data_IF_245596674806
#
_entry.id   IF_245596674806
#
_cell.length_a   1.000
_cell.length_b   1.000
_cell.length_c   1.000
_cell.angle_alpha   90.00
_cell.angle_beta   90.00
_cell.angle_gamma   90.00
#
_symmetry.space_group_name_H-M   'P 1'
#
loop_
_entity.id
_entity.type
_entity.pdbx_description
1 polymer ?
#
# COMPACT_ATOMS: atom_id res chain seq x y z
N UNK A 1 20.25 -44.05 46.41
CA UNK A 1 19.26 -42.81 46.84
C UNK A 1 18.42 -42.24 45.49
N UNK A 2 17.34 -42.83 45.94
CA UNK A 2 16.07 -42.58 43.60
C UNK A 2 16.06 -41.12 44.71
N UNK A 3 15.64 -40.30 43.77
CA UNK A 3 14.78 -39.28 43.85
C UNK A 3 13.55 -39.54 43.35
N UNK A 4 12.61 -39.42 44.28
CA UNK A 4 11.13 -39.80 44.11
C UNK A 4 11.22 -37.79 43.46
N UNK A 5 11.02 -38.27 42.11
CA UNK A 5 10.39 -37.00 41.68
C UNK A 5 8.52 -37.20 41.96
N UNK A 6 8.37 -35.82 42.49
CA UNK A 6 6.75 -35.75 43.43
C UNK A 6 6.00 -35.70 41.90
N UNK A 7 5.10 -36.28 41.39
CA UNK A 7 4.54 -36.76 40.13
C UNK A 7 3.37 -35.11 40.43
N UNK A 8 2.87 -34.63 41.46
CA UNK A 8 2.12 -34.16 41.73
C UNK A 8 2.26 -32.34 41.31
N UNK A 9 3.79 -32.51 41.94
CA UNK A 9 4.65 -31.35 41.82
C UNK A 9 4.79 -31.12 40.14
N UNK A 10 4.85 -32.00 39.56
CA UNK A 10 5.51 -31.85 37.89
C UNK A 10 4.55 -31.54 36.95
N UNK A 11 3.09 -32.11 37.51
CA UNK A 11 1.72 -31.71 36.73
C UNK A 11 1.37 -30.64 37.21
N UNK A 12 1.11 -29.97 38.62
CA UNK A 12 1.21 -28.28 38.96
C UNK A 12 2.21 -27.74 37.71
N UNK A 13 3.04 -28.09 37.94
CA UNK A 13 4.32 -26.98 36.95
C UNK A 13 3.64 -27.18 35.60
N UNK A 14 3.26 -28.63 34.95
CA UNK A 14 3.09 -28.54 33.74
C UNK A 14 1.38 -27.60 33.83
N UNK A 15 0.77 -27.77 34.10
CA UNK A 15 -0.36 -26.90 33.97
C UNK A 15 -0.19 -25.33 34.25
N UNK A 16 0.38 -25.08 35.23
CA UNK A 16 0.85 -23.43 35.29
C UNK A 16 1.65 -23.23 34.22
N UNK A 17 2.78 -23.83 33.47
CA UNK A 17 3.38 -23.60 32.18
C UNK A 17 2.52 -23.54 30.88
N UNK A 18 1.08 -24.45 30.89
CA UNK A 18 -0.03 -24.60 30.10
C UNK A 18 -1.12 -23.27 30.43
N UNK A 19 -1.08 -22.82 31.38
CA UNK A 19 -1.83 -21.12 31.41
C UNK A 19 -1.03 -20.09 30.91
N UNK A 20 0.64 -20.26 31.12
CA UNK A 20 1.02 -19.33 30.74
C UNK A 20 1.83 -19.37 29.06
N UNK A 21 1.48 -20.69 28.77
CA UNK A 21 1.32 -20.65 27.09
C UNK A 21 0.46 -19.92 26.83
N UNK A 22 0.76 -19.37 25.46
CA UNK A 22 0.00 -18.44 24.50
C UNK A 22 -0.91 -19.37 23.90
N UNK A 23 -2.08 -19.14 24.30
CA UNK A 23 -3.32 -20.30 23.08
C UNK A 23 -2.78 -20.23 21.42
N UNK A 24 -3.00 -21.49 21.26
CA UNK A 24 -2.36 -21.25 19.73
C UNK A 24 -3.04 -21.03 18.89
N UNK A 25 -2.13 -19.75 18.61
CA UNK A 25 -2.34 -18.54 17.73
C UNK A 25 -3.04 -19.24 16.29
N UNK A 26 -3.99 -19.67 15.88
CA UNK A 26 -4.59 -19.63 14.50
C UNK A 26 -4.14 -18.55 13.65
N UNK A 27 -3.15 -19.47 12.44
CA UNK A 27 -2.05 -18.78 11.62
C UNK A 27 -3.45 -17.77 10.73
N UNK A 28 -3.00 -16.24 10.88
CA UNK A 28 -3.76 -15.38 10.17
C UNK A 28 -4.21 -15.79 8.45
N UNK A 29 -5.54 -15.95 8.62
CA UNK A 29 -6.07 -16.38 7.62
C UNK A 29 -7.38 -14.72 6.39
N UNK A 30 -6.65 -14.30 5.36
CA UNK A 30 -7.51 -13.18 5.17
C UNK A 30 -9.25 -13.92 4.28
N UNK A 31 -9.79 -14.30 5.13
CA UNK A 31 -11.22 -14.60 5.50
C UNK A 31 -12.05 -13.41 5.89
N UNK A 32 -13.16 -13.57 5.47
CA UNK A 32 -14.37 -12.94 6.26
C UNK A 32 -14.59 -11.19 6.07
N UNK A 33 -13.49 -10.54 5.42
CA UNK A 33 -13.44 -9.36 4.85
C UNK A 33 -12.66 -9.19 3.61
N UNK A 34 -12.96 -8.40 2.92
CA UNK A 34 -12.50 -7.69 1.36
C UNK A 34 -11.05 -6.60 1.67
N UNK A 35 -10.94 -6.50 2.31
CA UNK A 35 -9.56 -5.43 3.16
C UNK A 35 -8.93 -5.76 4.80
N UNK A 36 -8.02 -5.92 4.63
CA UNK A 36 -7.25 -6.21 6.20
C UNK A 36 -6.10 -4.93 6.68
N UNK A 37 -5.82 -4.48 7.52
CA UNK A 37 -4.60 -4.06 8.16
C UNK A 37 -3.50 -5.33 9.21
N UNK A 38 -2.03 -5.50 8.55
CA UNK A 38 -1.46 -6.67 9.23
C UNK A 38 -0.57 -5.42 10.72
N UNK A 39 -0.94 -6.58 11.88
CA UNK A 39 -0.82 -6.46 12.78
C UNK A 39 0.57 -7.11 13.75
N UNK A 40 1.17 -6.75 14.25
CA UNK A 40 2.23 -7.51 14.88
C UNK A 40 1.90 -7.21 16.64
N UNK A 41 2.16 -8.79 16.56
CA UNK A 41 2.33 -8.58 18.59
C UNK A 41 0.68 -8.63 19.16
N UNK A 42 0.23 -9.55 18.53
CA UNK A 42 -0.02 -10.81 17.85
C UNK A 42 -0.36 -10.74 16.31
N UNK A 43 0.80 -11.30 15.89
CA UNK A 43 0.62 -11.43 14.23
C UNK A 43 -0.96 -11.86 14.19
N UNK A 44 -1.58 -10.80 13.40
CA UNK A 44 -2.97 -10.76 12.67
C UNK A 44 -3.57 -10.21 11.77
N UNK A 45 -4.63 -10.30 11.49
CA UNK A 45 -4.81 -9.59 9.95
C UNK A 45 -6.62 -9.21 10.68
N UNK A 46 -6.27 -7.85 10.52
CA UNK A 46 -7.85 -7.00 10.96
C UNK A 46 -8.19 -6.33 10.15
N UNK A 47 -9.85 -7.33 9.86
CA UNK A 47 -10.80 -6.89 8.68
C UNK A 47 -11.00 -5.81 8.79
N UNK A 48 -10.54 -4.78 7.39
CA UNK A 48 -11.15 -3.64 7.44
C UNK A 48 -12.46 -3.59 6.94
N UNK A 49 -13.78 -3.23 7.09
CA UNK A 49 -15.06 -3.49 6.71
C UNK A 49 -15.73 -2.33 5.91
N UNK A 50 -14.51 -1.03 5.89
CA UNK A 50 -14.94 0.27 4.74
C UNK A 50 -13.70 0.78 4.51
N UNK A 51 -13.09 -0.03 3.39
CA UNK A 51 -12.01 0.92 2.94
C UNK A 51 -12.06 2.28 2.18
N UNK A 52 -11.63 3.00 2.81
CA UNK A 52 -11.40 4.50 2.10
C UNK A 52 -11.14 4.52 0.61
N UNK A 53 -11.66 4.40 -0.05
CA UNK A 53 -11.31 4.60 -1.91
C UNK A 53 -12.02 5.60 -2.41
N UNK A 54 -11.43 5.98 -3.17
CA UNK A 54 -12.34 7.45 -4.41
C UNK A 54 -12.86 6.16 -5.58
N UNK A 55 -13.88 6.77 -6.13
CA UNK A 55 -13.98 6.11 -6.98
C UNK A 55 -13.29 6.63 -8.45
N UNK A 56 -13.18 5.11 -9.27
CA UNK A 56 -11.46 5.70 -10.02
C UNK A 56 -12.03 6.54 -11.10
N UNK A 57 -13.85 6.98 -11.57
CA UNK A 57 -13.75 7.78 -12.27
C UNK A 57 -13.38 9.56 -12.07
N UNK A 58 -13.00 9.20 -10.75
CA UNK A 58 -12.72 10.93 -10.09
C UNK A 58 -10.95 10.98 -9.83
N UNK A 59 -10.41 9.91 -10.39
CA UNK A 59 -9.21 10.58 -10.66
C UNK A 59 -8.75 10.29 -12.05
N UNK A 60 -8.70 11.76 -11.84
CA UNK A 60 -8.28 12.28 -13.42
C UNK A 60 -6.52 13.00 -13.55
N UNK A 61 -6.06 12.65 -15.11
CA UNK A 61 -5.06 13.16 -15.26
C UNK A 61 -4.04 11.95 -14.90
N UNK A 62 -4.83 11.04 -14.55
CA UNK A 62 -3.88 9.77 -14.09
C UNK A 62 -4.12 8.65 -15.17
N UNK A 63 -4.74 8.42 -15.92
CA UNK A 63 -5.59 7.37 -17.11
C UNK A 63 -4.62 6.51 -17.33
N UNK A 64 -3.82 6.70 -18.17
CA UNK A 64 -3.17 5.78 -18.45
C UNK A 64 -2.28 5.23 -17.69
N UNK A 65 -1.26 5.63 -16.12
CA UNK A 65 -1.51 4.86 -15.02
C UNK A 65 -2.24 3.83 -14.31
N UNK A 66 -3.72 4.29 -14.36
CA UNK A 66 -5.04 3.79 -13.62
C UNK A 66 -4.98 2.65 -14.56
N UNK A 67 -5.13 2.66 -15.98
CA UNK A 67 -5.10 1.81 -16.81
C UNK A 67 -4.41 0.68 -16.83
N UNK A 68 -2.99 0.79 -16.79
CA UNK A 68 -1.80 -0.28 -16.58
C UNK A 68 -2.13 -0.81 -15.27
N UNK A 69 -2.19 -0.58 -13.92
CA UNK A 69 -2.47 -0.80 -12.89
C UNK A 69 -3.24 -2.17 -12.59
N UNK A 70 -4.91 -1.28 -13.94
CA UNK A 70 -6.36 -2.18 -13.93
C UNK A 70 -5.86 -3.68 -14.03
N UNK A 71 -5.37 -3.77 -15.98
CA UNK A 71 -5.00 -4.56 -16.30
C UNK A 71 -4.17 -5.74 -15.97
N UNK A 72 -3.30 -4.97 -14.70
CA UNK A 72 -2.08 -5.73 -14.02
C UNK A 72 -2.73 -6.75 -13.11
N UNK A 73 -3.82 -6.06 -12.35
CA UNK A 73 -4.66 -6.33 -11.57
C UNK A 73 -5.86 -7.77 -11.58
N UNK A 74 -6.15 -6.95 -12.58
CA UNK A 74 -7.52 -8.14 -13.88
C UNK A 74 -6.52 -9.73 -13.69
N UNK A 75 -5.20 -9.50 -14.41
CA UNK A 75 -4.39 -10.53 -14.61
C UNK A 75 -4.04 -11.40 -13.58
N UNK A 76 -3.80 -10.75 -12.38
CA UNK A 76 -3.07 -11.19 -11.55
C UNK A 76 -4.80 -11.57 -10.42
N UNK A 77 -5.56 -11.25 -10.19
CA UNK A 77 -7.05 -11.74 -10.17
C UNK A 77 -7.52 -13.13 -10.79
N UNK A 78 -7.05 -12.92 -12.23
CA UNK A 78 -7.91 -13.67 -12.96
C UNK A 78 -7.10 -14.84 -12.94
N UNK A 79 -5.83 -15.14 -12.36
CA UNK A 79 -4.80 -15.95 -11.75
C UNK A 79 -3.40 -16.15 -12.70
N UNK A 80 -3.75 -15.72 -14.21
CA UNK A 80 -2.31 -14.99 -14.81
C UNK A 80 -1.13 -14.30 -13.94
N UNK A 81 -0.07 -14.48 -14.05
CA UNK A 81 1.17 -13.38 -14.25
C UNK A 81 0.89 -11.97 -14.41
N UNK A 82 1.59 -11.45 -13.41
CA UNK A 82 1.37 -10.22 -13.34
C UNK A 82 2.51 -9.57 -12.31
N UNK A 83 2.78 -8.34 -12.18
CA UNK A 83 3.80 -7.28 -11.99
C UNK A 83 3.88 -6.65 -10.51
N UNK A 84 4.54 -6.66 -9.91
CA UNK A 84 4.70 -5.65 -8.30
C UNK A 84 4.83 -4.55 -9.02
N UNK A 85 3.83 -3.38 -8.24
CA UNK A 85 3.92 -2.33 -8.91
C UNK A 85 4.66 -1.35 -7.75
N UNK A 86 5.36 -0.64 -8.35
CA UNK A 86 5.71 0.99 -7.68
C UNK A 86 5.47 1.92 -8.10
N UNK A 87 4.11 2.92 -7.84
CA UNK A 87 3.87 4.17 -7.83
C UNK A 87 4.47 5.36 -7.49
N UNK A 88 5.66 6.13 -8.00
CA UNK A 88 6.02 7.20 -6.90
C UNK A 88 5.94 8.60 -7.85
N UNK A 89 5.98 9.15 -7.55
CA UNK A 89 5.87 10.97 -7.80
C UNK A 89 5.41 11.94 -6.94
N UNK A 90 4.73 12.56 -7.64
CA UNK A 90 4.28 13.62 -6.92
C UNK A 90 3.01 13.78 -5.86
N UNK A 91 3.18 14.52 -4.24
CA UNK A 91 2.58 14.22 -3.75
C UNK A 91 1.08 14.35 -3.42
N UNK A 92 0.07 13.96 -3.24
CA UNK A 92 -1.04 14.08 -2.92
C UNK A 92 -2.03 14.20 -4.50
N UNK A 93 -1.59 12.83 -5.62
CA UNK A 93 -2.05 12.75 -6.96
C UNK A 93 -3.09 11.51 -6.99
N UNK A 94 -3.10 10.91 -5.43
CA UNK A 94 -4.31 9.62 -5.21
C UNK A 94 -3.24 8.09 -6.12
N UNK A 95 -2.07 8.65 -5.79
CA UNK A 95 -0.83 6.71 -5.67
C UNK A 95 -1.87 6.09 -4.55
N UNK A 96 -1.74 5.93 -3.43
CA UNK A 96 -2.43 5.46 -2.67
C UNK A 96 -4.19 5.25 -3.16
N UNK A 97 -4.62 6.34 -3.26
CA UNK A 97 -6.44 5.84 -3.57
C UNK A 97 -6.38 5.18 -4.99
N UNK A 98 -5.30 5.44 -5.94
CA UNK A 98 -5.51 4.38 -6.86
C UNK A 98 -5.40 3.00 -6.84
N UNK A 99 -4.24 2.67 -5.75
CA UNK A 99 -4.50 1.00 -5.71
C UNK A 99 -5.35 0.36 -4.99
N UNK A 100 -6.45 1.51 -3.97
CA UNK A 100 -7.40 1.04 -3.13
C UNK A 100 -8.74 1.29 -4.12
N UNK A 101 -8.72 2.31 -5.01
CA UNK A 101 -9.67 2.10 -6.18
C UNK A 101 -9.37 1.12 -6.76
N UNK A 102 -8.45 0.54 -7.61
CA UNK A 102 -8.37 -0.65 -8.40
C UNK A 102 -8.52 -1.99 -7.88
N UNK A 103 -8.06 -2.10 -6.42
CA UNK A 103 -9.18 -3.32 -5.82
C UNK A 103 -10.07 -3.34 -5.79
N UNK A 104 -10.90 -2.41 -5.28
CA UNK A 104 -12.62 -1.97 -5.44
C UNK A 104 -13.31 -2.63 -6.21
N UNK A 105 -12.21 -2.02 -7.58
CA UNK A 105 -12.94 -2.17 -8.99
C UNK A 105 -12.83 -3.58 -9.40
N UNK A 106 -11.62 -4.33 -8.95
CA UNK A 106 -11.50 -5.71 -9.45
C UNK A 106 -12.13 -6.89 -8.49
N UNK A 107 -12.25 -6.40 -7.21
CA UNK A 107 -12.90 -7.67 -6.40
C UNK A 107 -14.75 -7.39 -6.88
N UNK A 108 -15.47 -6.68 -7.29
CA UNK A 108 -16.46 -6.73 -7.96
C UNK A 108 -16.68 -7.73 -9.23
N UNK A 109 -15.85 -8.26 -9.82
CA UNK A 109 -15.59 -8.88 -11.08
C UNK A 109 -16.41 -10.07 -10.65
N UNK A 110 -17.37 -10.53 -11.35
CA UNK A 110 -17.45 -11.83 -11.02
C UNK A 110 -16.67 -12.91 -10.82
N UNK A 111 -17.02 -13.90 -9.17
CA UNK A 111 -15.87 -14.95 -9.07
C UNK A 111 -14.21 -14.29 -8.02
N UNK A 112 -13.93 -12.70 -8.58
CA UNK A 112 -12.59 -12.70 -7.96
C UNK A 112 -12.53 -12.23 -6.48
N UNK A 113 -11.36 -13.41 -6.24
CA UNK A 113 -11.38 -14.16 -4.88
C UNK A 113 -10.04 -12.85 -4.35
N UNK A 114 -10.38 -11.26 -4.50
CA UNK A 114 -9.21 -10.71 -4.34
C UNK A 114 -9.01 -9.79 -2.79
N UNK A 115 -8.38 -10.18 -1.90
CA UNK A 115 -8.01 -9.17 -0.92
C UNK A 115 -6.76 -7.93 -0.92
N UNK A 116 -6.76 -7.35 -0.41
CA UNK A 116 -6.13 -6.21 0.13
C UNK A 116 -5.72 -6.00 1.06
N UNK A 117 -4.20 -6.40 1.68
CA UNK A 117 -3.68 -6.46 2.95
C UNK A 117 -2.68 -5.20 3.01
N UNK A 118 -2.88 -3.92 3.77
CA UNK A 118 -1.97 -2.41 3.74
C UNK A 118 -1.03 -3.43 5.13
N UNK A 119 0.13 -3.35 4.65
CA UNK A 119 1.53 -3.69 5.55
C UNK A 119 2.19 -2.12 5.82
N UNK A 120 2.26 -1.65 7.29
CA UNK A 120 2.75 -0.80 7.45
C UNK A 120 4.52 -0.79 6.98
N UNK A 121 5.24 0.40 6.96
CA UNK A 121 6.40 0.05 6.58
C UNK A 121 7.38 -0.30 7.60
N UNK A 122 7.31 0.26 9.14
CA UNK A 122 7.60 -0.62 9.98
C UNK A 122 7.46 -2.00 10.13
N UNK A 123 6.54 -2.58 9.96
CA UNK A 123 6.11 -3.86 9.96
C UNK A 123 6.60 -4.97 8.75
N UNK A 124 7.62 -4.05 7.58
CA UNK A 124 8.52 -4.97 6.56
C UNK A 124 9.16 -5.74 6.84
N UNK A 125 9.72 -6.03 8.33
CA UNK A 125 11.17 -6.57 8.44
C UNK A 125 9.98 -8.28 8.89
N UNK A 126 8.96 -8.14 9.06
CA UNK A 126 7.71 -9.21 9.38
C UNK A 126 7.05 -10.02 8.08
N UNK A 127 7.36 -9.37 6.97
CA UNK A 127 6.94 -9.51 6.00
C UNK A 127 7.13 -11.69 5.23
N UNK A 128 8.33 -11.84 6.14
CA UNK A 128 8.33 -13.67 5.69
C UNK A 128 7.02 -14.17 6.51
N UNK A 129 6.99 -13.99 7.71
CA UNK A 129 6.20 -14.46 8.47
C UNK A 129 4.65 -13.80 7.90
N UNK A 130 4.10 -12.82 7.27
CA UNK A 130 2.91 -12.45 7.06
C UNK A 130 2.97 -13.66 5.50
N UNK A 131 3.85 -13.99 4.44
CA UNK A 131 3.91 -14.82 3.67
C UNK A 131 3.73 -16.23 3.78
N UNK A 132 4.22 -16.81 5.00
CA UNK A 132 4.16 -17.91 5.07
C UNK A 132 2.44 -18.30 5.78
N UNK A 133 1.63 -17.40 5.99
CA UNK A 133 0.76 -17.05 6.22
C UNK A 133 -0.50 -17.07 5.22
N UNK A 134 -0.37 -16.84 4.19
CA UNK A 134 -0.54 -16.39 3.14
C UNK A 134 -0.25 -17.61 2.10
N UNK A 135 0.69 -18.15 2.42
CA UNK A 135 0.96 -19.31 1.15
C UNK A 135 0.07 -20.95 1.21
N UNK A 136 -0.70 -20.58 2.74
CA UNK A 136 -1.77 -21.74 3.04
C UNK A 136 -2.69 -21.14 2.10
N UNK A 137 -3.23 -19.86 1.49
CA UNK A 137 -4.81 -19.73 1.59
C UNK A 137 -5.16 -20.12 -0.05
N UNK A 138 -5.65 -20.03 -0.96
CA UNK A 138 -6.44 -20.06 -2.28
C UNK A 138 -6.59 -18.30 -2.66
N UNK A 139 -6.79 -17.60 -1.53
CA UNK A 139 -6.97 -16.43 -1.93
C UNK A 139 -6.03 -15.56 -2.79
N UNK A 140 -6.28 -14.69 -3.75
CA UNK A 140 -5.30 -14.16 -4.36
C UNK A 140 -5.15 -12.73 -3.43
N UNK A 141 -4.01 -11.93 -3.34
CA UNK A 141 -3.87 -10.69 -2.04
C UNK A 141 -2.45 -9.38 -2.71
N UNK A 142 -3.47 -8.75 -3.08
CA UNK A 142 -2.53 -7.16 -2.88
C UNK A 142 -2.15 -7.02 -1.35
N UNK A 143 -0.81 -7.36 -1.60
CA UNK A 143 0.48 -6.72 0.01
C UNK A 143 0.41 -5.24 -0.71
N UNK A 144 -0.41 -4.35 0.27
CA UNK A 144 0.03 -2.71 -0.05
C UNK A 144 0.99 -2.31 0.79
N UNK A 145 1.78 -1.46 0.50
CA UNK A 145 2.70 -0.51 1.29
C UNK A 145 2.36 1.27 1.11
N UNK A 146 1.77 2.20 1.61
CA UNK A 146 1.90 3.20 1.72
C UNK A 146 2.90 3.73 2.09
N UNK A 147 3.37 5.26 1.36
CA UNK A 147 4.82 5.78 1.55
C UNK A 147 5.82 4.90 1.66
N UNK A 148 5.86 4.41 0.95
CA UNK A 148 7.42 3.23 1.10
C UNK A 148 8.66 4.32 0.69
N UNK A 149 9.46 4.45 1.61
CA UNK A 149 10.67 5.02 1.47
C UNK A 149 11.75 4.71 2.69
N UNK A 150 12.92 4.66 2.70
CA UNK A 150 13.51 4.05 3.11
C UNK A 150 15.11 5.40 3.85
N UNK A 151 15.78 4.81 4.83
CA UNK A 151 16.55 6.06 5.51
C UNK A 151 18.22 5.70 5.44
N UNK A 152 18.92 6.13 5.72
CA UNK A 152 20.30 5.76 5.93
C UNK A 152 20.62 4.82 6.70
N UNK A 153 19.56 4.29 7.71
CA UNK A 153 19.88 3.67 8.76
C UNK A 153 18.62 2.37 8.67
N UNK A 154 17.85 2.56 7.96
CA UNK A 154 17.22 1.17 7.95
C UNK A 154 17.48 0.06 6.89
N UNK A 155 17.21 -0.73 8.66
CA UNK A 155 17.46 -2.58 7.73
C UNK A 155 16.38 -3.09 7.09
N UNK A 156 15.26 -2.23 6.95
CA UNK A 156 14.20 -3.17 6.28
C UNK A 156 13.67 -3.58 5.06
N UNK A 157 14.73 -2.74 4.31
CA UNK A 157 15.08 -2.88 3.09
C UNK A 157 15.25 -4.06 2.81
N UNK A 158 16.08 -4.54 3.33
CA UNK A 158 16.91 -6.43 3.25
C UNK A 158 15.43 -7.30 3.15
N UNK A 159 14.78 -7.08 4.24
CA UNK A 159 13.20 -7.96 4.27
C UNK A 159 12.20 -7.87 2.98
N UNK A 160 12.31 -6.84 2.33
CA UNK A 160 11.65 -6.63 1.08
C UNK A 160 12.28 -7.27 -0.50
N UNK A 161 13.76 -6.70 -0.35
CA UNK A 161 14.74 -7.15 -1.38
C UNK A 161 14.53 -8.09 -1.78
N UNK A 162 14.74 -9.45 -0.52
CA UNK A 162 14.40 -10.86 -0.87
C UNK A 162 13.13 -11.54 -0.59
N UNK A 163 12.16 -10.77 -0.87
CA UNK A 163 10.56 -11.16 -1.09
C UNK A 163 10.69 -11.07 -2.55
N UNK A 164 11.47 -9.71 -3.16
CA UNK A 164 10.98 -9.34 -4.46
C UNK A 164 11.64 -9.96 -5.07
N UNK A 165 13.07 -10.59 -4.93
CA UNK A 165 13.96 -11.25 -5.63
C UNK A 165 14.07 -12.69 -5.89
N UNK A 166 13.16 -13.44 -4.98
CA UNK A 166 12.90 -14.24 -5.14
C UNK A 166 13.82 -15.13 -4.56
N UNK A 167 14.21 -15.43 -2.99
CA UNK A 167 15.04 -16.11 -2.57
C UNK A 167 13.74 -17.79 -2.66
N UNK A 168 14.61 -18.74 -1.97
CA UNK A 168 14.50 -20.12 -1.58
C UNK A 168 12.87 -20.26 -1.06
N UNK A 169 12.30 -19.27 -0.89
CA UNK A 169 11.07 -19.91 -0.39
C UNK A 169 10.04 -18.62 -1.14
N UNK A 170 10.56 -17.51 -1.54
CA UNK A 170 10.19 -16.25 -2.60
C UNK A 170 8.80 -15.74 -1.78
N UNK A 171 8.27 -14.93 -3.28
CA UNK A 171 7.18 -14.53 -2.74
C UNK A 171 5.77 -15.40 -3.37
N UNK A 172 4.81 -16.09 -2.76
CA UNK A 172 3.70 -16.81 -3.21
C UNK A 172 2.76 -16.69 -4.32
N UNK A 173 2.80 -17.15 -5.14
CA UNK A 173 1.78 -17.18 -6.52
C UNK A 173 0.54 -16.39 -6.40
N UNK A 174 0.18 -16.86 -5.25
CA UNK A 174 -1.13 -15.46 -4.86
C UNK A 174 -1.27 -14.60 -4.22
N UNK A 175 0.29 -14.15 -4.18
CA UNK A 175 0.52 -12.55 -3.12
C UNK A 175 1.35 -11.31 -4.50
N UNK A 176 0.32 -10.11 -4.70
CA UNK A 176 1.97 -9.59 -5.06
C UNK A 176 1.53 -8.10 -4.58
N UNK A 177 2.95 -7.78 -4.78
CA UNK A 177 3.50 -6.48 -4.11
C UNK A 177 3.17 -4.98 -4.72
N UNK A 178 2.01 -4.28 -4.09
CA UNK A 178 1.91 -2.77 -4.85
C UNK A 178 2.30 -1.53 -3.37
N UNK A 179 3.12 -1.05 -4.21
CA UNK A 179 3.81 0.20 -2.59
C UNK A 179 3.76 1.29 -3.57
N UNK A 180 3.70 2.80 -2.50
CA UNK A 180 3.22 4.22 -3.31
C UNK A 180 4.80 4.73 -2.93
N UNK A 181 5.25 5.70 -3.21
CA UNK A 181 6.38 6.53 -2.72
C UNK A 181 6.30 7.61 -3.31
N UNK A 182 6.73 8.69 -2.45
CA UNK A 182 6.98 10.11 -2.89
C UNK A 182 8.49 10.37 -3.56
N UNK A 183 9.05 9.36 -3.69
CA UNK A 183 10.52 9.40 -4.16
C UNK A 183 10.61 8.57 -5.31
N UNK A 184 10.80 8.77 -6.50
CA UNK A 184 11.11 8.04 -8.00
C UNK A 184 12.29 6.46 -7.66
N UNK A 185 12.97 6.86 -6.41
CA UNK A 185 14.21 5.39 -6.23
C UNK A 185 13.49 5.27 -4.32
N UNK A 186 14.05 4.04 -4.25
CA UNK A 186 13.09 3.97 -2.87
C UNK A 186 14.23 4.26 -1.83
N UNK A 187 15.44 4.73 -2.14
CA UNK A 187 16.85 5.02 -1.33
C UNK A 187 17.26 6.31 -1.91
N UNK A 188 17.48 7.14 -0.81
CA UNK A 188 18.50 8.61 -0.87
C UNK A 188 19.59 8.51 -1.61
N UNK A 189 20.10 9.13 -2.77
CA UNK A 189 21.22 9.47 -4.01
C UNK A 189 22.32 9.49 -3.09
N UNK A 190 22.00 9.82 -1.94
CA UNK A 190 23.25 10.06 -0.65
C UNK A 190 23.83 8.77 -0.30
N UNK A 191 22.64 7.69 0.36
CA UNK A 191 23.36 6.30 0.65
C UNK A 191 23.83 5.59 -0.93
N UNK A 192 23.19 5.88 -2.02
CA UNK A 192 23.89 5.08 -3.07
C UNK A 192 25.59 6.05 -3.57
N UNK A 193 25.31 6.86 -2.78
CA UNK A 193 26.83 7.41 -2.81
C UNK A 193 28.24 7.20 -1.58
N UNK A 194 27.36 7.32 -0.56
CA UNK A 194 28.35 7.04 0.78
C UNK A 194 28.64 5.88 0.91
N UNK A 195 28.05 4.89 0.24
CA UNK A 195 28.58 3.63 0.22
C UNK A 195 29.74 3.55 -0.79
N UNK A 196 29.89 4.27 -1.82
CA UNK A 196 30.92 3.96 -2.76
C UNK A 196 32.31 4.79 -2.39
N UNK A 197 31.85 5.16 -1.39
CA UNK A 197 33.41 5.94 -0.22
C UNK A 197 34.00 5.18 0.77
N UNK A 198 32.97 4.01 1.27
CA UNK A 198 33.66 2.99 2.35
C UNK A 198 33.45 1.82 2.09
N UNK A 199 33.21 1.46 0.64
CA UNK A 199 33.11 -0.10 0.53
C UNK A 199 34.34 -0.26 -0.49
N UNK A 200 35.18 -1.34 0.01
CA UNK A 200 36.30 -2.10 -1.14
C UNK A 200 35.63 -2.29 -2.29
N UNK A 201 34.25 -2.65 -2.77
CA UNK A 201 33.96 -2.80 -3.84
C UNK A 201 32.47 -1.46 -4.28
N UNK A 202 32.79 -0.62 -4.62
CA UNK A 202 31.81 0.60 -4.90
C UNK A 202 30.72 0.41 -5.35
N UNK A 203 31.20 -0.40 -6.71
CA UNK A 203 30.26 -0.32 -7.44
C UNK A 203 28.98 -1.23 -7.58
N UNK A 204 29.59 -2.25 -6.91
CA UNK A 204 28.57 -3.53 -6.87
C UNK A 204 27.84 -3.16 -5.43
N UNK A 205 28.08 -2.41 -5.00
CA UNK A 205 27.04 -1.88 -3.23
C UNK A 205 26.00 -0.82 -3.86
N UNK A 206 26.40 -0.04 -4.78
CA UNK A 206 25.59 0.84 -5.53
C UNK A 206 24.08 0.63 -6.43
N UNK A 207 24.43 -0.60 -7.34
CA UNK A 207 23.99 -1.35 -7.72
C UNK A 207 23.05 -2.30 -7.00
N UNK A 208 23.40 -2.99 -5.91
CA UNK A 208 22.74 -3.76 -5.18
C UNK A 208 21.48 -2.99 -4.44
N UNK A 209 21.78 -1.75 -4.22
CA UNK A 209 20.78 -0.54 -3.90
C UNK A 209 19.78 0.55 -4.66
N UNK A 210 20.11 0.61 -5.87
CA UNK A 210 19.28 0.72 -7.02
C UNK A 210 18.85 0.19 -7.27
N UNK A 211 18.72 -1.34 -7.64
CA UNK A 211 18.04 -2.58 -7.62
C UNK A 211 17.09 -2.77 -6.88
N UNK A 212 16.44 -2.31 -5.91
CA UNK A 212 15.59 -2.64 -5.25
C UNK A 212 14.24 -1.94 -6.18
N UNK A 213 14.43 -0.72 -6.58
CA UNK A 213 13.52 0.07 -7.38
C UNK A 213 13.40 -0.69 -8.71
N UNK A 214 14.15 -1.40 -9.25
CA UNK A 214 14.13 -2.35 -10.61
C UNK A 214 13.66 -3.62 -10.74
N UNK A 215 13.08 -4.40 -8.98
CA UNK A 215 12.19 -5.61 -8.73
C UNK A 215 11.16 -5.19 -9.13
N UNK A 216 10.53 -4.17 -9.22
CA UNK A 216 9.31 -3.53 -9.56
C UNK A 216 8.87 -3.66 -10.98
N UNK A 217 8.36 -5.02 -11.25
CA UNK A 217 8.11 -4.69 -13.11
C UNK A 217 6.91 -3.86 -13.50
N UNK A 218 6.57 -2.67 -12.74
CA UNK A 218 5.55 -1.87 -13.30
C UNK A 218 5.69 -0.47 -11.96
N UNK A 219 6.37 0.18 -12.67
CA UNK A 219 6.91 1.93 -12.30
C UNK A 219 6.81 2.68 -12.69
N UNK A 220 5.20 3.01 -12.10
CA UNK A 220 4.13 3.76 -12.87
C UNK A 220 4.54 5.28 -11.77
N UNK A 221 4.94 6.56 -12.88
CA UNK A 221 5.10 7.67 -12.47
C UNK A 221 3.96 8.75 -12.55
N UNK A 222 3.78 9.17 -11.22
CA UNK A 222 3.00 10.71 -10.75
C UNK A 222 3.80 11.52 -10.88
N UNK A 223 3.07 12.31 -11.91
CA UNK A 223 3.68 13.91 -12.25
C UNK A 223 2.88 15.16 -11.59
N UNK A 224 3.42 16.06 -12.06
CA UNK A 224 2.80 17.28 -10.86
C UNK A 224 1.47 17.55 -12.02
N UNK A 225 0.86 18.42 -10.67
CA UNK A 225 -0.95 18.77 -11.66
C UNK A 225 -0.83 20.14 -12.12
N UNK A 226 -0.67 19.96 -13.74
CA UNK A 226 -1.48 21.09 -14.26
C UNK A 226 -2.45 21.99 -13.77
N UNK A 227 -3.12 23.25 -14.47
CA UNK A 227 -4.29 24.12 -13.76
C UNK A 227 -4.48 23.33 -14.21
N UNK A 228 -4.86 22.52 -15.61
CA UNK A 228 -6.06 21.72 -16.13
C UNK A 228 -6.79 20.65 -15.66
N UNK A 229 -5.62 19.71 -15.11
CA UNK A 229 -5.59 18.36 -14.13
C UNK A 229 -6.55 19.15 -12.81
N UNK A 230 -6.05 19.79 -12.23
CA UNK A 230 -6.63 20.59 -11.21
C UNK A 230 -8.21 21.20 -11.26
N UNK A 231 -8.40 22.03 -12.23
CA UNK A 231 -9.95 21.67 -12.31
C UNK A 231 -10.67 20.83 -12.95
N UNK A 232 -9.90 20.05 -14.05
CA UNK A 232 -10.73 18.72 -14.06
C UNK A 232 -11.06 18.20 -13.02
N UNK A 233 -9.91 17.94 -11.78
CA UNK A 233 -10.22 17.33 -11.04
C UNK A 233 -11.46 17.96 -9.87
N UNK A 234 -11.65 19.07 -10.36
CA UNK A 234 -12.91 19.82 -9.29
C UNK A 234 -14.24 19.61 -10.29
N UNK A 235 -13.83 19.90 -11.14
CA UNK A 235 -15.53 19.60 -12.66
C UNK A 235 -15.93 18.25 -11.79
N UNK A 236 -14.64 17.36 -12.33
CA UNK A 236 -15.14 15.80 -11.96
C UNK A 236 -15.43 15.86 -10.26
N UNK A 237 -15.30 16.12 -9.01
CA UNK A 237 -16.29 16.04 -8.06
C UNK A 237 -17.22 16.97 -7.98
N UNK A 238 -17.48 18.00 -8.92
CA UNK A 238 -18.75 18.81 -8.29
C UNK A 238 -20.31 17.89 -9.34
N UNK A 239 -19.50 17.39 -10.73
CA UNK A 239 -20.43 16.63 -11.37
C UNK A 239 -20.80 14.93 -10.60
N UNK A 240 -19.63 14.82 -9.89
CA UNK A 240 -20.43 13.28 -8.92
C UNK A 240 -21.28 13.63 -7.97
N UNK A 241 -21.03 14.82 -7.04
CA UNK A 241 -22.00 15.44 -6.03
C UNK A 241 -22.76 16.32 -6.58
N UNK A 242 -23.35 16.09 -7.59
CA UNK A 242 -23.96 17.30 -8.64
C UNK A 242 -24.05 18.45 -7.14
N UNK A 243 -23.07 19.05 -7.79
CA UNK A 243 -22.41 20.35 -7.14
C UNK A 243 -23.35 21.75 -8.43
N UNK A 244 -24.12 21.95 -8.00
CA UNK A 244 -24.67 23.04 -8.99
C UNK A 244 -24.52 24.64 -8.90
N UNK A 245 -23.39 25.16 -9.18
CA UNK A 245 -22.38 26.15 -8.60
C UNK A 245 -21.85 26.51 -10.36
N UNK A 246 -21.65 27.94 -10.68
CA UNK A 246 -21.22 28.57 -11.91
C UNK A 246 -19.59 27.89 -11.99
N UNK A 247 -19.39 26.73 -12.83
CA UNK A 247 -18.28 26.46 -13.26
C UNK A 247 -16.92 27.77 -13.21
N UNK A 248 -17.22 29.20 -14.04
CA UNK A 248 -16.83 30.52 -14.30
C UNK A 248 -15.99 31.19 -12.44
N UNK A 249 -16.81 31.01 -11.61
CA UNK A 249 -17.05 31.58 -10.02
C UNK A 249 -16.17 30.61 -9.68
N UNK A 250 -16.28 28.90 -9.51
CA UNK A 250 -15.89 27.73 -9.66
C UNK A 250 -14.28 28.02 -9.82
N UNK A 251 -14.12 28.24 -11.00
CA UNK A 251 -12.65 28.00 -11.43
C UNK A 251 -12.11 29.16 -10.86
N UNK A 252 -12.48 30.40 -10.56
CA UNK A 252 -11.56 31.74 -9.90
C UNK A 252 -11.10 31.37 -8.57
N UNK A 253 -12.17 30.92 -8.37
CA UNK A 253 -12.02 30.21 -6.46
C UNK A 253 -11.29 29.07 -6.41
N UNK A 254 -11.33 28.26 -6.96
CA UNK A 254 -10.65 26.99 -7.28
C UNK A 254 -9.31 26.92 -7.22
N UNK A 255 -8.52 28.36 -8.19
CA UNK A 255 -7.34 28.34 -8.80
C UNK A 255 -7.01 30.12 -7.44
N UNK A 256 -7.59 30.68 -6.88
CA UNK A 256 -6.98 31.51 -5.42
C UNK A 256 -6.55 30.20 -4.57
N UNK A 257 -7.49 29.57 -4.14
CA UNK A 257 -7.36 28.01 -2.96
C UNK A 257 -5.80 27.78 -3.40
N UNK A 258 -5.78 27.12 -4.83
CA UNK A 258 -4.82 26.57 -4.97
C UNK A 258 -3.71 27.28 -4.51
N UNK A 259 -3.39 28.75 -4.99
CA UNK A 259 -2.21 29.81 -4.68
C UNK A 259 -2.15 30.11 -3.35
N UNK A 260 -3.04 29.99 -2.51
CA UNK A 260 -3.23 30.08 -0.73
C UNK A 260 -2.40 29.00 -0.33
N UNK A 261 -2.98 27.92 -0.75
CA UNK A 261 -2.07 26.35 -0.44
C UNK A 261 -0.86 26.50 -0.95
N UNK A 262 -0.12 27.06 -1.83
CA UNK A 262 1.18 26.83 -2.40
C UNK A 262 1.15 25.59 -3.60
N UNK A 263 0.00 24.73 -3.44
CA UNK A 263 0.36 23.24 -4.57
C UNK A 263 -1.04 23.31 -5.47
N UNK A 264 -0.70 22.28 -6.21
CA UNK A 264 -2.09 21.73 -6.97
C UNK A 264 -2.23 20.37 -6.52
N UNK A 265 -2.96 19.47 -6.44
CA UNK A 265 -2.98 18.20 -6.16
C UNK A 265 -4.31 17.67 -6.15
N UNK A 266 -4.98 16.90 -6.48
CA UNK A 266 -6.38 16.06 -5.91
C UNK A 266 -6.62 15.91 -4.87
N UNK A 267 -5.71 16.04 -4.19
CA UNK A 267 -5.73 16.35 -2.26
C UNK A 267 -6.40 17.48 -2.15
N UNK A 268 -5.69 18.66 -2.85
CA UNK A 268 -5.99 20.47 -2.38
C UNK A 268 -7.39 20.26 -3.40
N UNK A 269 -7.51 19.30 -4.59
CA UNK A 269 -9.36 20.02 -4.82
C UNK A 269 -9.94 19.18 -4.12
N UNK A 270 -9.85 18.07 -3.68
CA UNK A 270 -10.78 17.35 -2.64
C UNK A 270 -10.86 18.54 -1.35
N UNK A 271 -9.97 19.01 -0.78
CA UNK A 271 -10.18 20.37 0.39
C UNK A 271 -10.76 21.36 -0.35
N UNK A 272 -10.63 22.02 -1.15
CA UNK A 272 -11.41 23.13 -1.90
C UNK A 272 -13.07 22.68 -1.87
N UNK A 273 -13.01 21.26 -2.74
CA UNK A 273 -14.34 21.00 -2.98
C UNK A 273 -15.20 20.86 -1.38
N UNK A 274 -14.17 20.05 -0.53
CA UNK A 274 -14.73 19.94 1.08
C UNK A 274 -15.28 21.50 1.89
N UNK A 275 -15.07 22.59 1.75
CA UNK A 275 -14.72 24.09 1.67
C UNK A 275 -16.02 24.60 1.37
N UNK A 276 -15.91 24.81 -0.12
CA UNK A 276 -16.85 24.77 -1.13
C UNK A 276 -18.55 24.19 -0.98
N UNK A 277 -18.39 23.07 -0.21
CA UNK A 277 -19.41 22.16 0.06
C UNK A 277 -20.02 22.69 1.15
N UNK A 278 -19.29 22.92 2.35
CA UNK A 278 -19.40 23.39 3.49
C UNK A 278 -20.29 24.37 3.75
N UNK A 279 -19.30 25.35 3.23
CA UNK A 279 -19.87 26.70 3.33
C UNK A 279 -21.38 26.78 2.72
N UNK A 280 -21.71 26.15 1.76
CA UNK A 280 -23.27 25.98 0.74
C UNK A 280 -24.13 25.16 1.17
N UNK A 281 -23.74 24.22 2.70
CA UNK A 281 -24.40 23.33 2.97
C UNK A 281 -24.73 22.10 2.39
N UNK A 282 -24.23 22.26 1.49
CA UNK A 282 -24.32 21.04 0.46
C UNK A 282 -23.73 19.14 1.11
N UNK A 283 -24.78 18.25 1.26
CA UNK A 283 -23.58 16.94 1.37
C UNK A 283 -23.05 16.07 0.56
N UNK A 284 -22.04 15.74 0.71
CA UNK A 284 -21.35 14.51 0.02
C UNK A 284 -21.62 13.59 0.19
N UNK A 285 -22.44 12.94 -0.40
CA UNK A 285 -23.20 11.78 -0.15
C UNK A 285 -23.31 11.05 -1.68
#
# INVERSE_FOLDING_TARGET
>A
MTIKTDEDSLKRIAEALERLAPPDQKKPCPEGADAFVWTIEPDQLLPVTNVNHINLNLLKGIDHVRDILIQNTRQFADGFPANNALLWGARGMGKSSLVKAVHAEVRTTDGAKLALIEIHREDIPTLPRLLDCLRVTERRVILFCDDLSFDLEDSSYKSLKAVLEGGIEGRPENVIFYATSNRRHLMPREMIENERSTTINPAESVEEKVSLSDRFGLWLGFHGCSQDDYLSMIYGYMDHYKIDLDRDDIRAKALEWSRTRGARSGRVAWQFIQDIAGRMRIRLT
#
